data_IF_850457905218
#
_entry.id   IF_850457905218
#
_cell.length_a   1.000
_cell.length_b   1.000
_cell.length_c   1.000
_cell.angle_alpha   90.00
_cell.angle_beta   90.00
_cell.angle_gamma   90.00
#
_symmetry.space_group_name_H-M   'P 1'
#
loop_
_entity.id
_entity.type
_entity.pdbx_description
1 polymer ?
#
# COMPACT_ATOMS: atom_id res chain seq x y z
N UNK A 1 14.89 -53.59 60.71
CA UNK A 1 13.95 -52.39 60.75
C UNK A 1 14.64 -51.27 61.85
N UNK A 2 15.30 -50.29 61.31
CA UNK A 2 15.55 -49.13 62.09
C UNK A 2 16.47 -48.52 60.94
N UNK A 3 15.78 -47.35 60.78
CA UNK A 3 16.30 -46.40 60.12
C UNK A 3 18.04 -45.45 60.38
N UNK A 4 18.42 -44.91 59.25
CA UNK A 4 19.11 -43.86 59.35
C UNK A 4 19.58 -42.78 58.81
N UNK A 5 20.02 -41.21 59.70
CA UNK A 5 20.28 -40.34 59.39
C UNK A 5 19.37 -39.16 58.71
N UNK A 6 19.29 -38.94 59.58
CA UNK A 6 19.36 -36.79 59.49
C UNK A 6 20.70 -36.39 59.22
N UNK A 7 20.95 -35.74 58.40
CA UNK A 7 21.89 -34.44 58.26
C UNK A 7 21.18 -33.46 57.76
N UNK A 8 21.35 -32.12 57.86
CA UNK A 8 20.85 -31.17 57.73
C UNK A 8 21.89 -30.26 57.04
N UNK A 9 21.73 -30.32 55.42
CA UNK A 9 22.92 -29.07 55.12
C UNK A 9 22.22 -27.81 54.71
N UNK A 10 22.67 -27.33 55.54
CA UNK A 10 22.89 -25.53 55.51
C UNK A 10 23.67 -24.86 54.13
N UNK A 11 22.91 -24.39 52.85
CA UNK A 11 23.34 -23.93 51.58
C UNK A 11 23.52 -22.52 52.06
N UNK A 12 24.67 -21.89 52.32
CA UNK A 12 24.57 -19.86 52.72
C UNK A 12 24.76 -19.87 50.88
N UNK A 13 23.42 -18.90 50.47
CA UNK A 13 23.16 -18.61 49.04
C UNK A 13 23.82 -17.18 49.29
N UNK A 14 25.01 -16.65 48.85
CA UNK A 14 25.84 -14.96 48.57
C UNK A 14 24.87 -14.46 47.60
N UNK A 15 24.25 -13.09 48.22
CA UNK A 15 23.98 -12.31 47.39
C UNK A 15 24.90 -11.70 46.40
N UNK A 16 25.07 -11.80 45.30
CA UNK A 16 25.35 -10.60 44.73
C UNK A 16 24.71 -9.20 43.81
N UNK A 17 24.23 -8.51 44.87
CA UNK A 17 23.89 -7.34 44.21
C UNK A 17 24.70 -7.09 42.80
N UNK A 18 24.40 -7.10 41.91
CA UNK A 18 25.21 -6.51 40.69
C UNK A 18 24.35 -5.45 39.94
N UNK A 19 25.13 -4.34 40.48
CA UNK A 19 24.69 -2.87 40.04
C UNK A 19 24.16 -2.75 38.67
N UNK A 20 23.12 -2.50 38.24
CA UNK A 20 22.86 -2.43 36.57
C UNK A 20 23.13 -0.71 36.51
N UNK A 21 24.25 -0.40 35.91
CA UNK A 21 24.57 0.51 34.97
C UNK A 21 23.35 0.58 34.17
N UNK A 22 22.93 2.03 33.83
CA UNK A 22 22.06 2.71 32.86
C UNK A 22 21.73 1.27 31.63
N UNK A 23 20.69 0.97 31.85
CA UNK A 23 19.96 0.36 30.47
C UNK A 23 20.09 1.42 29.27
N UNK A 24 20.50 2.22 28.47
CA UNK A 24 20.08 3.01 27.27
C UNK A 24 19.53 1.85 26.41
N UNK A 25 18.55 1.09 27.23
CA UNK A 25 17.65 -0.22 26.11
C UNK A 25 16.86 0.99 25.38
N UNK A 26 17.06 1.32 24.16
CA UNK A 26 15.81 2.03 23.35
C UNK A 26 14.69 1.68 23.41
N UNK A 27 13.60 2.33 24.26
CA UNK A 27 12.44 2.07 24.05
C UNK A 27 12.18 1.32 22.98
N UNK A 28 11.63 0.09 22.58
CA UNK A 28 11.12 -0.91 21.27
C UNK A 28 9.46 -0.06 21.36
N UNK A 29 9.59 1.03 20.03
CA UNK A 29 8.67 1.64 19.73
C UNK A 29 7.07 0.51 19.39
N UNK A 30 6.53 0.04 20.42
CA UNK A 30 5.17 -0.94 20.30
C UNK A 30 4.35 -0.27 18.97
N UNK A 31 4.43 -1.21 18.05
CA UNK A 31 3.76 -0.82 16.95
C UNK A 31 2.56 -0.72 17.23
N UNK A 32 1.63 -0.11 16.52
CA UNK A 32 -0.14 0.27 16.73
C UNK A 32 -0.94 -0.98 16.31
N UNK A 33 -1.45 -1.49 17.44
CA UNK A 33 -2.73 -2.34 17.29
C UNK A 33 -3.86 -2.61 16.57
N UNK A 34 -3.30 -3.35 15.15
CA UNK A 34 -4.17 -3.04 14.50
C UNK A 34 -5.60 -4.11 14.80
N UNK A 35 -7.24 -3.62 14.16
CA UNK A 35 -8.19 -4.76 14.54
C UNK A 35 -8.64 -4.17 12.45
N UNK A 36 -9.56 -5.48 12.69
CA UNK A 36 -10.41 -5.05 11.46
C UNK A 36 -11.76 -4.04 11.84
N UNK A 37 -11.67 -3.15 11.34
CA UNK A 37 -12.97 -2.23 11.17
C UNK A 37 -13.91 -2.69 10.03
N UNK A 38 -14.04 -3.32 8.80
CA UNK A 38 -14.92 -3.24 8.08
C UNK A 38 -14.46 -3.40 6.60
N UNK A 39 -15.25 -3.86 5.26
CA UNK A 39 -14.96 -3.76 4.17
C UNK A 39 -15.63 -2.73 3.52
N UNK A 40 -14.11 -2.08 3.13
CA UNK A 40 -14.52 -0.32 2.21
C UNK A 40 -15.25 -0.62 0.91
N UNK A 41 -14.82 -1.91 0.13
CA UNK A 41 -15.32 -2.44 -1.38
C UNK A 41 -15.35 -3.52 -0.97
N UNK A 42 -16.66 -3.98 -2.03
CA UNK A 42 -17.30 -5.15 -2.36
C UNK A 42 -16.92 -5.92 -3.47
N UNK A 43 -16.19 -6.31 -4.37
CA UNK A 43 -16.29 -6.12 -5.96
C UNK A 43 -17.42 -6.76 -6.90
N UNK A 44 -17.86 -7.48 -5.92
CA UNK A 44 -19.50 -7.44 -6.93
C UNK A 44 -20.23 -6.30 -7.13
N UNK A 45 -20.27 -5.46 -6.07
CA UNK A 45 -20.82 -4.05 -6.26
C UNK A 45 -20.37 -3.19 -7.16
N UNK A 46 -18.61 -3.37 -7.87
CA UNK A 46 -17.70 -2.74 -8.98
C UNK A 46 -18.69 -2.46 -10.04
N UNK A 47 -18.26 -1.17 -10.55
CA UNK A 47 -19.08 -0.94 -12.50
C UNK A 47 -17.70 -1.56 -13.01
N UNK A 48 -16.29 -1.53 -13.10
CA UNK A 48 -14.82 -1.76 -13.42
C UNK A 48 -14.73 -3.03 -12.62
N UNK A 49 -15.22 -4.11 -13.48
CA UNK A 49 -14.93 -5.47 -12.78
C UNK A 49 -14.51 -6.20 -14.00
N UNK A 50 -12.96 -6.32 -14.76
CA UNK A 50 -13.21 -7.17 -15.62
C UNK A 50 -13.00 -8.37 -15.60
N UNK A 51 -12.61 -8.68 -14.01
CA UNK A 51 -11.66 -10.40 -13.59
C UNK A 51 -11.96 -10.75 -12.56
N UNK A 52 -12.70 -9.79 -11.91
CA UNK A 52 -13.54 -10.29 -10.62
C UNK A 52 -12.34 -9.26 -9.10
N UNK A 53 -10.95 -8.94 -9.26
CA UNK A 53 -10.16 -9.02 -8.88
C UNK A 53 -10.49 -7.32 -8.56
N UNK A 54 -9.52 -7.13 -7.06
CA UNK A 54 -9.42 -5.46 -6.79
C UNK A 54 -8.10 -5.77 -5.64
N UNK A 55 -7.21 -5.53 -6.52
CA UNK A 55 -5.88 -5.79 -6.02
C UNK A 55 -5.37 -4.31 -5.73
N UNK A 56 -4.24 -4.28 -5.01
CA UNK A 56 -2.96 -3.84 -4.88
C UNK A 56 -3.47 -1.94 -4.60
N UNK A 57 -4.49 -1.70 -3.53
CA UNK A 57 -4.96 -0.62 -3.45
C UNK A 57 -3.51 0.12 -2.94
N UNK A 58 -3.98 1.57 -3.54
CA UNK A 58 -2.68 2.77 -2.65
C UNK A 58 -4.08 4.14 -3.02
N UNK A 59 -3.79 4.66 -1.79
CA UNK A 59 -4.55 5.65 -1.12
C UNK A 59 -4.00 7.46 -1.11
N UNK A 60 -4.14 7.96 -1.74
CA UNK A 60 -3.63 9.25 -1.68
C UNK A 60 -4.83 10.67 -0.68
N UNK A 61 -4.31 11.73 -0.35
CA UNK A 61 -5.39 12.59 0.34
C UNK A 61 -5.08 13.41 -0.57
N UNK A 62 -6.10 13.55 -1.99
CA UNK A 62 -6.32 14.21 -3.21
C UNK A 62 -6.18 15.58 -2.88
N UNK A 63 -7.17 15.73 -1.75
CA UNK A 63 -7.16 18.11 -1.51
C UNK A 63 -6.00 18.28 -0.82
N UNK A 64 -4.88 17.47 -1.16
CA UNK A 64 -3.60 18.11 -0.61
C UNK A 64 -2.84 18.18 -1.71
N UNK A 65 -3.32 18.08 -3.14
CA UNK A 65 -2.64 18.12 -4.29
C UNK A 65 -3.25 19.08 -4.73
N UNK A 66 -4.62 18.68 -5.72
CA UNK A 66 -5.44 18.96 -6.18
C UNK A 66 -6.45 20.48 -6.18
N UNK A 67 -6.59 21.25 -6.99
CA UNK A 67 -7.58 22.58 -7.21
C UNK A 67 -9.28 22.07 -6.80
N UNK A 68 -9.46 20.82 -7.38
CA UNK A 68 -10.51 20.70 -7.21
C UNK A 68 -10.54 19.26 -7.77
N UNK A 69 -10.13 18.56 -6.90
CA UNK A 69 -10.26 17.14 -6.78
C UNK A 69 -11.90 15.96 -6.87
N UNK A 70 -11.99 15.16 -6.55
CA UNK A 70 -14.20 14.50 -6.49
C UNK A 70 -13.71 14.45 -5.29
N UNK A 71 -13.13 14.18 -4.44
CA UNK A 71 -12.99 13.95 -2.89
C UNK A 71 -11.84 14.11 -2.44
N UNK A 72 -11.48 14.16 -1.33
CA UNK A 72 -10.83 14.29 -0.13
C UNK A 72 -9.68 13.16 -0.42
N UNK A 73 -9.80 11.79 -0.38
CA UNK A 73 -9.32 10.81 -0.48
C UNK A 73 -9.47 10.16 -2.29
N UNK A 74 -8.42 9.64 -3.06
CA UNK A 74 -8.24 9.03 -3.86
C UNK A 74 -7.78 7.57 -3.51
N UNK A 75 -8.25 6.74 -4.28
CA UNK A 75 -7.64 4.92 -4.24
C UNK A 75 -7.63 4.61 -5.62
N UNK A 76 -6.34 4.39 -5.74
CA UNK A 76 -5.94 3.54 -7.16
C UNK A 76 -5.74 2.19 -6.92
N UNK A 77 -6.70 1.11 -7.81
CA UNK A 77 -6.59 -0.34 -7.31
C UNK A 77 -7.01 -0.59 -8.87
N UNK A 78 -6.55 -2.08 -9.16
CA UNK A 78 -6.86 -3.28 -10.11
C UNK A 78 -6.84 -4.49 -10.53
N UNK A 79 -7.20 -5.46 -11.38
CA UNK A 79 -7.08 -6.22 -11.42
C UNK A 79 -5.25 -6.34 -12.09
N UNK A 80 -5.15 -7.87 -11.07
CA UNK A 80 -3.30 -8.08 -11.45
C UNK A 80 -3.65 -8.56 -13.22
N UNK A 81 -4.37 -9.66 -13.47
CA UNK A 81 -4.83 -10.42 -14.47
C UNK A 81 -5.46 -9.88 -15.92
N UNK A 82 -4.92 -10.53 -16.86
CA UNK A 82 -5.74 -9.80 -18.23
C UNK A 82 -7.28 -9.68 -18.16
N UNK A 83 -7.73 -8.39 -18.68
CA UNK A 83 -7.41 -6.94 -19.51
C UNK A 83 -6.69 -6.35 -18.44
N UNK A 84 -6.27 -6.42 -17.50
CA UNK A 84 -6.28 -5.42 -16.11
C UNK A 84 -6.52 -4.08 -16.45
N UNK A 85 -5.97 -3.12 -16.14
CA UNK A 85 -6.42 -1.82 -15.85
C UNK A 85 -6.34 -1.09 -14.74
N UNK A 86 -5.62 0.39 -14.59
CA UNK A 86 -5.48 1.06 -13.21
C UNK A 86 -7.00 1.67 -12.80
N UNK A 87 -7.63 1.53 -12.10
CA UNK A 87 -8.91 2.18 -11.82
C UNK A 87 -8.70 3.08 -10.85
N UNK A 88 -10.09 3.82 -10.14
CA UNK A 88 -9.67 5.41 -9.35
C UNK A 88 -11.02 4.91 -8.51
N UNK A 89 -11.41 5.03 -7.78
CA UNK A 89 -12.40 5.46 -6.12
C UNK A 89 -12.00 6.59 -5.82
N UNK A 90 -13.48 7.25 -5.13
CA UNK A 90 -12.77 8.87 -4.20
C UNK A 90 -13.65 8.91 -3.47
N UNK A 91 -13.23 9.30 -2.09
CA UNK A 91 -13.97 9.47 -0.52
C UNK A 91 -13.87 10.84 -0.54
N UNK A 92 -14.65 11.13 0.88
CA UNK A 92 -14.66 12.45 1.82
C UNK A 92 -13.39 12.00 3.01
N UNK A 93 -13.67 10.66 3.14
CA UNK A 93 -13.68 9.86 4.42
C UNK A 93 -12.28 9.05 3.97
N UNK A 94 -11.63 8.43 4.66
CA UNK A 94 -10.75 7.72 4.43
C UNK A 94 -11.53 5.60 4.52
N UNK A 95 -12.41 6.11 5.56
CA UNK A 95 -13.60 5.09 6.01
C UNK A 95 -14.47 4.91 5.10
N UNK A 96 -14.72 5.63 3.35
CA UNK A 96 -16.18 5.65 3.04
C UNK A 96 -16.93 6.23 3.00
N UNK A 97 -17.96 5.88 2.66
CA UNK A 97 -18.17 5.46 1.33
C UNK A 97 -17.27 5.87 -0.06
N UNK A 98 -17.01 5.02 -0.48
CA UNK A 98 -16.19 4.92 -1.88
C UNK A 98 -16.68 4.89 -3.04
N UNK A 99 -16.50 6.05 -4.12
CA UNK A 99 -17.31 6.21 -5.22
C UNK A 99 -16.22 5.99 -6.32
N UNK A 100 -16.27 5.31 -7.14
CA UNK A 100 -16.16 4.37 -8.16
C UNK A 100 -16.13 5.75 -8.76
N UNK A 101 -14.99 6.01 -9.56
CA UNK A 101 -15.00 6.83 -10.78
C UNK A 101 -15.43 6.24 -11.83
N UNK A 102 -16.20 6.88 -12.57
CA UNK A 102 -18.06 6.38 -13.74
C UNK A 102 -16.84 6.22 -15.03
N UNK A 103 -15.55 6.56 -15.50
CA UNK A 103 -14.73 6.41 -16.44
C UNK A 103 -13.79 5.85 -16.49
N UNK A 104 -13.47 4.53 -15.73
CA UNK A 104 -12.88 3.67 -14.86
C UNK A 104 -12.55 2.93 -16.15
N UNK A 105 -11.09 2.60 -16.41
CA UNK A 105 -10.08 2.57 -15.67
C UNK A 105 -9.20 3.97 -16.22
N UNK A 106 -8.70 4.44 -15.36
CA UNK A 106 -8.01 5.68 -15.45
C UNK A 106 -6.60 5.33 -16.39
N UNK A 107 -5.97 4.26 -16.14
CA UNK A 107 -5.11 3.59 -17.02
C UNK A 107 -5.19 2.55 -17.54
N UNK A 108 -5.33 2.50 -19.20
CA UNK A 108 -5.42 1.23 -19.55
C UNK A 108 -4.46 0.18 -20.19
N UNK A 109 -4.57 -1.01 -20.21
CA UNK A 109 -3.64 -1.75 -20.65
C UNK A 109 -2.99 -1.38 -22.50
N UNK A 110 -3.87 -0.53 -22.94
CA UNK A 110 -4.16 -0.48 -24.25
C UNK A 110 -4.13 1.39 -24.67
N UNK A 111 -2.63 2.03 -24.30
CA UNK A 111 -2.49 3.44 -24.78
C UNK A 111 -1.41 3.86 -25.75
N UNK A 112 -2.16 3.88 -26.94
CA UNK A 112 -1.43 4.19 -27.61
C UNK A 112 -0.83 5.44 -27.72
N UNK A 113 0.22 6.32 -29.03
CA UNK A 113 1.25 5.08 -29.22
C UNK A 113 2.23 4.70 -28.61
N UNK A 114 1.88 4.69 -27.17
CA UNK A 114 3.22 4.33 -26.11
C UNK A 114 3.16 2.62 -26.01
N UNK A 115 1.97 2.03 -25.75
CA UNK A 115 2.39 0.18 -25.64
C UNK A 115 0.62 -0.41 -25.69
N UNK A 116 0.79 -1.34 -26.37
CA UNK A 116 -0.40 -2.45 -25.75
C UNK A 116 0.49 -3.56 -25.42
N UNK A 117 -0.05 -3.75 -23.90
CA UNK A 117 0.55 -4.87 -23.29
C UNK A 117 -0.60 -6.32 -23.10
N UNK A 118 -0.44 -6.92 -22.10
CA UNK A 118 -1.17 -7.43 -21.43
C UNK A 118 -2.37 -7.66 -20.51
N UNK A 119 -1.62 -6.71 -19.70
CA UNK A 119 -2.18 -6.13 -18.67
C UNK A 119 -1.34 -4.99 -18.18
N UNK A 120 -2.26 -4.17 -17.33
CA UNK A 120 -1.18 -3.22 -16.35
C UNK A 120 -1.90 -3.22 -14.76
N UNK A 121 -1.31 -2.92 -13.88
CA UNK A 121 -1.40 -3.38 -12.47
C UNK A 121 -0.56 -2.29 -11.50
N UNK A 122 -0.77 -2.38 -9.92
CA UNK A 122 0.26 -2.23 -9.17
C UNK A 122 0.54 -0.85 -9.10
N UNK A 123 -0.68 0.09 -9.31
CA UNK A 123 -0.44 1.57 -9.33
C UNK A 123 0.03 1.74 -7.70
N UNK A 124 0.90 3.35 -8.24
CA UNK A 124 2.05 3.56 -7.18
C UNK A 124 2.14 4.98 -7.35
N UNK A 125 0.86 6.17 -6.36
CA UNK A 125 1.12 7.59 -7.26
C UNK A 125 2.09 8.06 -5.65
N UNK A 126 2.56 8.62 -6.37
CA UNK A 126 3.66 9.91 -4.99
C UNK A 126 3.41 11.34 -5.52
N UNK A 127 3.17 12.32 -5.26
CA UNK A 127 3.18 13.53 -5.32
C UNK A 127 4.60 14.18 -5.62
N UNK A 128 5.09 14.96 -6.80
CA UNK A 128 6.50 15.25 -6.92
C UNK A 128 6.25 16.98 -6.90
N UNK A 129 6.81 17.62 -5.61
CA UNK A 129 7.01 19.00 -5.37
C UNK A 129 7.11 20.00 -6.19
N UNK A 130 8.39 19.15 -6.92
CA UNK A 130 8.98 20.33 -7.84
C UNK A 130 8.14 20.43 -9.11
N UNK A 131 7.45 19.34 -10.00
CA UNK A 131 6.99 19.69 -11.10
C UNK A 131 5.41 20.02 -10.51
N UNK A 132 4.56 19.62 -9.54
CA UNK A 132 3.79 19.73 -9.26
C UNK A 132 2.44 18.95 -10.27
N UNK A 133 3.23 17.57 -9.54
CA UNK A 133 2.53 16.87 -10.52
C UNK A 133 2.00 15.46 -9.69
N UNK A 134 1.11 14.69 -9.87
CA UNK A 134 1.55 13.36 -9.34
C UNK A 134 2.01 12.15 -10.26
N UNK A 135 3.02 11.78 -9.71
CA UNK A 135 3.67 10.43 -10.32
C UNK A 135 3.13 9.16 -9.79
N UNK A 136 2.69 8.76 -11.27
CA UNK A 136 1.92 7.13 -11.23
C UNK A 136 3.05 5.85 -11.67
N UNK A 137 3.46 5.34 -10.49
CA UNK A 137 4.32 4.63 -11.23
C UNK A 137 3.26 3.18 -11.22
N UNK A 138 3.26 2.73 -12.82
CA UNK A 138 2.65 0.96 -12.79
C UNK A 138 3.35 0.40 -13.57
N UNK A 139 2.94 -1.12 -13.53
CA UNK A 139 4.10 -2.18 -14.32
C UNK A 139 2.97 -2.30 -15.40
N UNK A 140 3.26 -2.94 -16.71
CA UNK A 140 2.53 -3.88 -18.04
C UNK A 140 2.98 -5.29 -17.78
N UNK A 141 3.68 -5.64 -18.49
CA UNK A 141 4.53 -6.56 -18.17
C UNK A 141 5.65 -7.12 -17.45
N UNK A 142 5.54 -7.90 -16.24
CA UNK A 142 5.82 -7.51 -14.80
C UNK A 142 7.69 -7.62 -15.08
N UNK A 143 8.10 -7.77 -16.04
CA UNK A 143 9.27 -7.18 -16.23
C UNK A 143 9.94 -5.82 -16.08
N UNK A 144 8.44 -5.23 -16.81
CA UNK A 144 8.49 -3.64 -16.76
C UNK A 144 7.91 -2.60 -16.29
N UNK A 145 8.39 -1.69 -15.67
CA UNK A 145 7.59 -0.43 -14.60
C UNK A 145 7.81 0.58 -15.67
N UNK A 146 6.85 1.41 -15.33
CA UNK A 146 6.64 2.74 -16.28
C UNK A 146 5.93 3.90 -15.33
N UNK A 147 6.14 5.32 -15.77
CA UNK A 147 5.61 6.36 -15.24
C UNK A 147 4.89 7.33 -16.17
N UNK A 148 3.94 7.52 -15.61
CA UNK A 148 2.25 8.43 -16.02
C UNK A 148 2.71 9.47 -15.22
N UNK A 149 2.24 10.97 -15.29
CA UNK A 149 2.16 12.03 -14.71
C UNK A 149 0.81 12.39 -14.93
N UNK A 150 0.40 13.42 -13.99
CA UNK A 150 -1.02 14.09 -13.97
C UNK A 150 -1.00 15.26 -12.76
N UNK A 151 -1.93 16.29 -13.77
CA UNK A 151 -1.71 17.44 -12.34
C UNK A 151 -3.27 17.73 -11.53
N UNK A 152 -4.35 16.36 -12.08
CA UNK A 152 -5.63 15.92 -11.71
C UNK A 152 -5.61 14.98 -10.62
N UNK A 153 -5.31 13.96 -10.95
CA UNK A 153 -4.49 12.53 -10.31
C UNK A 153 -5.71 11.59 -11.35
N UNK A 154 -6.63 11.99 -12.26
CA UNK A 154 -7.42 11.37 -12.91
C UNK A 154 -7.32 10.91 -14.05
N UNK A 155 -6.56 12.37 -15.09
CA UNK A 155 -5.96 12.19 -16.54
C UNK A 155 -4.73 12.67 -16.62
N UNK A 156 -4.42 10.86 -17.14
CA UNK A 156 -2.62 10.82 -16.84
C UNK A 156 -1.68 11.32 -18.29
N UNK A 157 -0.96 11.69 -18.38
CA UNK A 157 0.32 11.70 -19.45
C UNK A 157 1.06 10.78 -19.31
N UNK A 158 1.59 10.23 -20.53
CA UNK A 158 2.66 8.83 -20.39
C UNK A 158 3.95 9.59 -20.37
N UNK A 159 4.93 8.93 -19.89
CA UNK A 159 6.23 9.32 -19.44
C UNK A 159 7.00 8.32 -20.08
N UNK A 160 7.40 7.35 -19.75
CA UNK A 160 8.61 6.81 -19.92
C UNK A 160 8.40 5.27 -19.17
N UNK A 161 9.17 4.18 -19.56
CA UNK A 161 9.86 2.81 -18.90
C UNK A 161 10.87 3.42 -17.78
N UNK A 162 10.65 2.91 -16.65
CA UNK A 162 11.50 3.69 -15.75
C UNK A 162 12.60 2.17 -15.32
N UNK A 163 11.65 0.95 -15.48
CA UNK A 163 12.52 0.19 -15.09
C UNK A 163 12.31 -0.92 -16.24
N UNK A 164 13.16 -1.46 -16.91
CA UNK A 164 12.54 -3.32 -17.40
C UNK A 164 13.88 -3.94 -16.84
N UNK A 165 13.64 -5.35 -16.66
CA UNK A 165 14.57 -6.56 -16.23
C UNK A 165 15.26 -7.10 -17.12
N UNK A 166 15.17 -6.25 -18.51
CA UNK A 166 16.27 -7.28 -19.61
C UNK A 166 17.63 -5.73 -19.89
N UNK A 167 17.43 -4.86 -19.30
CA UNK A 167 18.84 -3.97 -19.15
C UNK A 167 19.81 -5.03 -18.13
#
# INVERSE_FOLDING_TARGET
MKSPLKALTVSVILLLAGLVLGDDRMEAHELPLFHFEKTLIEPSEMRYNPTGEVDFPTVIRAADYFENPLGTYYMYYGPHDAPGGIALAYADSVTGPWTEYASNPVISRNWQPHYNVSHVASAHPIWNEEEGKLFLYFHGENSVTRLASSEDGIHFDYEQVVIDTSD
#
